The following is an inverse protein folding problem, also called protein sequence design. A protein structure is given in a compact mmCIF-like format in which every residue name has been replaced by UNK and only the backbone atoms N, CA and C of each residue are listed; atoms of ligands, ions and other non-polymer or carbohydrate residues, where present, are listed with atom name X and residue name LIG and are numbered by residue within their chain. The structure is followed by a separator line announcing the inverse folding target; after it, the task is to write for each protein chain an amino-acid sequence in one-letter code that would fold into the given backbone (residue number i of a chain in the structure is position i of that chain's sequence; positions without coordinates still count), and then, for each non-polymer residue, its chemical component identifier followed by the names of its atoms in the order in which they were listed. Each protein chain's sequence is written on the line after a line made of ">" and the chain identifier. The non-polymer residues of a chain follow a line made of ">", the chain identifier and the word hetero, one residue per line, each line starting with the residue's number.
data_IF_102245897086
#
_entry.id   IF_102245897086
#
_cell.length_a   1.000
_cell.length_b   1.000
_cell.length_c   1.000
_cell.angle_alpha   90.00
_cell.angle_beta   90.00
_cell.angle_gamma   90.00
#
_symmetry.space_group_name_H-M   'P 1'
#
loop_
_entity.id
_entity.type
_entity.pdbx_description
1 polymer ?
#
# COMPACT_ATOMS: atom_id res chain seq x y z
N UNK A 1 5.67 -2.27 -15.70
CA UNK A 1 4.79 -1.03 -14.69
C UNK A 1 5.46 0.17 -14.76
N UNK A 2 4.85 0.75 -15.20
CA UNK A 2 4.91 2.38 -15.16
C UNK A 2 4.06 3.39 -13.67
N UNK A 3 4.85 4.03 -13.65
CA UNK A 3 4.33 4.99 -12.29
C UNK A 3 2.61 5.07 -12.28
N UNK A 4 1.68 5.43 -13.72
CA UNK A 4 0.33 5.96 -13.17
C UNK A 4 -0.01 4.21 -13.29
N UNK A 5 0.21 3.24 -13.73
CA UNK A 5 -0.17 2.38 -12.95
C UNK A 5 -0.07 1.69 -11.80
N UNK A 6 1.22 1.91 -11.43
CA UNK A 6 1.49 2.00 -10.19
C UNK A 6 0.28 2.42 -8.83
N UNK A 7 0.61 3.45 -9.15
CA UNK A 7 -0.59 4.57 -8.65
C UNK A 7 -2.17 4.44 -8.70
N UNK A 8 -2.65 3.41 -9.51
CA UNK A 8 -3.63 2.90 -10.22
C UNK A 8 -3.81 1.42 -9.03
N UNK A 9 -2.63 0.84 -8.94
CA UNK A 9 -2.90 -0.64 -8.36
C UNK A 9 -2.31 -0.33 -6.62
N UNK A 10 -1.87 0.67 -6.16
CA UNK A 10 -1.82 1.23 -5.03
C UNK A 10 -3.16 2.11 -4.67
N UNK A 11 -4.05 2.82 -5.07
CA UNK A 11 -5.20 3.25 -5.08
C UNK A 11 -6.51 1.53 -4.50
N UNK A 12 -6.17 1.17 -5.53
CA UNK A 12 -6.96 -0.11 -5.01
C UNK A 12 -6.90 -0.89 -3.93
N UNK A 13 -5.56 -1.13 -3.76
CA UNK A 13 -5.03 -1.79 -2.48
C UNK A 13 -5.44 -0.78 -1.26
N UNK A 14 -5.35 0.93 -1.70
CA UNK A 14 -5.59 1.90 -0.49
C UNK A 14 -7.17 1.90 -0.14
N UNK A 15 -8.24 1.32 -1.31
CA UNK A 15 -9.93 1.40 -1.39
C UNK A 15 -9.81 -0.11 -0.50
N UNK A 16 -9.41 -0.66 -0.39
CA UNK A 16 -9.55 -2.13 -0.14
C UNK A 16 -9.12 -1.96 1.70
N UNK A 17 -7.93 -1.68 1.75
CA UNK A 17 -7.40 -1.07 3.03
C UNK A 17 -8.53 -0.45 3.92
N UNK A 18 -8.88 0.73 3.36
CA UNK A 18 -10.05 1.48 4.38
C UNK A 18 -11.85 0.93 4.34
N UNK A 19 -11.93 0.28 3.29
CA UNK A 19 -13.04 -0.86 3.47
C UNK A 19 -13.55 -1.74 4.63
N UNK A 20 -12.45 -2.59 4.84
CA UNK A 20 -12.28 -3.13 5.55
C UNK A 20 -11.50 -3.03 7.18
N UNK A 21 -10.65 -1.60 7.51
CA UNK A 21 -9.85 -1.30 8.75
C UNK A 21 -10.21 0.01 8.81
N UNK A 22 -10.36 0.40 10.16
CA UNK A 22 -10.17 1.66 10.21
C UNK A 22 -9.17 2.39 10.43
N UNK A 23 -8.57 2.85 8.54
CA UNK A 23 -7.20 3.35 8.43
C UNK A 23 -7.20 4.42 8.35
N UNK A 24 -6.45 5.27 9.16
CA UNK A 24 -6.02 7.07 8.90
C UNK A 24 -5.23 6.95 7.98
N UNK A 25 -4.20 6.06 7.34
CA UNK A 25 -3.68 6.62 6.64
C UNK A 25 -3.18 5.39 5.19
N UNK A 26 -2.99 5.80 4.03
CA UNK A 26 -2.03 4.91 3.47
C UNK A 26 -1.13 5.93 2.16
N UNK A 27 0.02 5.12 2.59
CA UNK A 27 1.24 6.39 1.66
C UNK A 27 2.17 5.34 0.75
N UNK A 28 1.66 5.79 -0.36
CA UNK A 28 2.64 4.91 -1.35
C UNK A 28 4.12 5.78 -1.51
N UNK A 29 5.13 5.09 -1.16
CA UNK A 29 6.32 4.88 -1.16
C UNK A 29 7.57 4.56 -2.28
N UNK A 30 8.66 4.37 -1.75
CA UNK A 30 9.56 3.60 -2.85
C UNK A 30 10.27 3.98 -3.99
N UNK A 31 10.46 2.87 -5.18
CA UNK A 31 10.60 3.28 -6.14
C UNK A 31 9.91 4.11 -7.05
N UNK A 32 8.88 3.90 -7.05
CA UNK A 32 7.49 4.33 -8.04
C UNK A 32 7.73 6.01 -7.67
N UNK A 33 7.76 6.27 -6.12
CA UNK A 33 7.85 7.61 -6.13
C UNK A 33 8.55 8.15 -6.40
N UNK A 34 9.97 7.70 -6.08
CA UNK A 34 11.49 8.37 -6.43
C UNK A 34 11.85 8.63 -7.98
N UNK A 35 11.11 7.92 -8.78
CA UNK A 35 11.63 7.80 -10.29
C UNK A 35 12.53 7.20 -10.54
N UNK A 36 12.94 6.03 -9.84
CA UNK A 36 13.95 4.83 -9.92
C UNK A 36 13.63 3.76 -9.87
N UNK A 37 12.11 3.63 -10.29
CA UNK A 37 11.71 2.15 -10.39
C UNK A 37 12.23 1.51 -12.16
N UNK A 38 12.61 0.00 -11.61
CA UNK A 38 12.85 -0.26 -12.98
C UNK A 38 11.56 -1.86 -13.14
N UNK A 39 11.99 -2.38 -14.15
CA UNK A 39 10.99 -3.56 -14.73
C UNK A 39 10.55 -4.65 -13.67
N UNK A 40 11.27 -4.78 -12.57
CA UNK A 40 11.04 -5.71 -11.54
C UNK A 40 11.19 -4.93 -10.29
N UNK A 41 10.78 -3.64 -10.24
CA UNK A 41 10.36 -3.14 -9.41
C UNK A 41 8.92 -3.54 -8.64
N UNK A 42 8.68 -4.10 -6.74
CA UNK A 42 7.65 -3.96 -6.49
C UNK A 42 6.72 -2.36 -6.32
N UNK A 43 5.92 -2.35 -5.37
CA UNK A 43 5.03 -1.08 -5.05
C UNK A 43 5.22 -1.23 -3.42
N UNK A 44 5.66 -0.43 -2.68
CA UNK A 44 6.27 0.30 -1.30
C UNK A 44 5.05 0.35 -0.94
N UNK A 45 3.99 -0.13 -0.06
CA UNK A 45 3.00 1.04 0.58
C UNK A 45 3.40 0.74 2.11
N UNK A 46 2.47 1.89 2.61
CA UNK A 46 2.62 1.81 4.06
C UNK A 46 1.17 2.69 4.62
N UNK A 47 0.47 1.41 5.50
CA UNK A 47 -0.60 1.47 6.05
C UNK A 47 -0.57 2.02 7.64
N UNK A 48 -1.60 3.21 8.15
CA UNK A 48 -1.61 3.20 9.03
C UNK A 48 -2.97 3.32 9.60
N UNK A 49 -3.19 2.15 10.85
CA UNK A 49 -4.57 2.17 11.12
C UNK A 49 -4.63 2.40 12.26
N UNK A 50 -5.83 3.08 13.22
CA UNK A 50 -5.97 3.13 14.62
C UNK A 50 -5.76 2.05 15.50
N UNK A 51 -6.54 1.19 15.01
CA UNK A 51 -6.38 0.17 15.78
C UNK A 51 -6.32 -1.22 14.90
N UNK A 52 -5.22 -2.43 15.63
CA UNK A 52 -4.99 -3.78 14.91
C UNK A 52 -5.06 -4.90 16.16
N UNK A 53 -6.65 -5.57 16.10
CA UNK A 53 -6.22 -6.47 17.15
C UNK A 53 -5.12 -7.64 17.18
N UNK A 54 -4.01 -7.79 16.30
CA UNK A 54 -3.10 -8.51 16.60
C UNK A 54 -2.48 -8.61 15.14
N UNK A 55 -1.10 -8.08 15.64
CA UNK A 55 -0.21 -7.90 14.17
C UNK A 55 0.01 -8.36 13.28
N UNK A 56 -0.13 -10.15 13.64
CA UNK A 56 0.82 -11.25 12.72
C UNK A 56 -0.64 -11.51 12.01
N UNK A 57 -1.80 -10.88 12.62
CA UNK A 57 -2.95 -11.77 11.40
C UNK A 57 -3.47 -10.65 10.42
N UNK A 58 -3.04 -9.42 11.06
CA UNK A 58 -2.74 -8.09 9.38
C UNK A 58 -1.43 -8.34 9.05
N UNK A 59 -0.77 -8.95 9.06
CA UNK A 59 0.21 -9.29 7.98
C UNK A 59 -0.19 -10.40 7.18
N UNK A 60 -0.95 -11.29 7.34
CA UNK A 60 -1.50 -12.61 6.77
C UNK A 60 -2.79 -12.31 5.74
N UNK A 61 -3.64 -10.96 6.63
CA UNK A 61 -4.61 -10.54 5.27
C UNK A 61 -4.67 -9.82 4.42
N UNK A 62 -3.34 -8.85 4.80
CA UNK A 62 -3.08 -7.76 3.48
C UNK A 62 -1.76 -8.37 2.38
#
# INVERSE_FOLDING_TARGET
>A
MDKAEAIKIANRFANAVKSNYDCIEVILFGSYVKGTSHEESDIDIAVILKDYENPLDLQLEL
#
